data_IF_045245779071
#
_entry.id   IF_045245779071
#
_cell.length_a   1.000
_cell.length_b   1.000
_cell.length_c   1.000
_cell.angle_alpha   90.00
_cell.angle_beta   90.00
_cell.angle_gamma   90.00
#
_symmetry.space_group_name_H-M   'P 1'
#
loop_
_entity.id
_entity.type
_entity.pdbx_description
1 polymer ?
#
# COMPACT_ATOMS: atom_id res chain seq x y z
N UNK A 1 -12.95 -24.84 23.48
CA UNK A 1 -12.28 -25.12 22.49
C UNK A 1 -11.48 -23.47 22.45
N UNK A 2 -10.08 -23.72 22.79
CA UNK A 2 -9.53 -22.77 23.20
C UNK A 2 -8.53 -22.38 21.71
N UNK A 3 -9.04 -21.02 21.20
CA UNK A 3 -7.93 -20.61 20.03
C UNK A 3 -6.80 -20.33 20.28
N UNK A 4 -5.94 -21.11 19.28
CA UNK A 4 -4.53 -20.93 19.55
C UNK A 4 -4.26 -19.33 19.03
N UNK A 5 -3.77 -18.48 19.76
CA UNK A 5 -3.27 -17.18 20.36
C UNK A 5 -2.00 -17.66 19.44
N UNK A 6 -1.10 -17.29 18.08
CA UNK A 6 0.05 -17.52 16.97
C UNK A 6 1.10 -16.72 18.03
N UNK A 7 2.07 -17.26 19.08
CA UNK A 7 3.04 -16.99 19.76
C UNK A 7 4.29 -16.04 19.20
N UNK A 8 3.96 -14.75 19.73
CA UNK A 8 4.46 -13.15 19.06
C UNK A 8 5.82 -13.53 18.68
N UNK A 9 6.55 -14.31 19.27
CA UNK A 9 7.32 -15.25 18.19
C UNK A 9 7.96 -15.97 17.43
N UNK A 10 6.35 -16.39 16.68
CA UNK A 10 6.46 -17.15 15.38
C UNK A 10 5.81 -15.82 14.69
N UNK A 11 5.41 -14.75 14.97
CA UNK A 11 4.76 -13.96 14.25
C UNK A 11 6.22 -12.81 13.74
N UNK A 12 6.99 -12.98 14.83
CA UNK A 12 8.38 -12.34 14.49
C UNK A 12 8.93 -12.79 13.40
N UNK A 13 9.23 -14.38 13.42
CA UNK A 13 9.89 -15.34 12.41
C UNK A 13 9.56 -14.95 11.19
N UNK A 14 7.80 -14.86 10.90
CA UNK A 14 7.18 -14.60 9.54
C UNK A 14 7.71 -13.24 9.01
N UNK A 15 7.64 -12.02 10.07
CA UNK A 15 7.53 -10.91 9.73
C UNK A 15 9.43 -10.85 9.15
N UNK A 16 10.18 -11.70 9.76
CA UNK A 16 11.46 -11.15 9.40
C UNK A 16 12.00 -11.70 7.84
N UNK A 17 11.61 -12.32 7.08
CA UNK A 17 11.62 -13.08 5.96
C UNK A 17 11.71 -12.50 4.52
N UNK A 18 10.88 -11.25 4.49
CA UNK A 18 10.78 -10.58 3.39
C UNK A 18 9.55 -9.29 3.44
N UNK A 19 9.69 -8.45 4.63
CA UNK A 19 8.72 -7.40 4.67
C UNK A 19 9.59 -6.09 5.07
N UNK A 20 8.64 -5.27 4.58
CA UNK A 20 9.20 -3.86 4.95
C UNK A 20 8.05 -3.28 5.24
N UNK A 21 8.79 -2.24 6.66
CA UNK A 21 7.36 -1.54 7.54
C UNK A 21 7.46 -0.46 6.92
N UNK A 22 6.34 0.42 7.41
CA UNK A 22 5.91 1.88 6.98
C UNK A 22 5.09 2.42 7.75
N UNK A 23 4.93 3.91 8.58
CA UNK A 23 4.38 4.54 9.52
C UNK A 23 3.50 5.13 8.17
N UNK A 24 2.25 4.80 8.58
CA UNK A 24 0.81 6.12 8.00
C UNK A 24 0.25 7.21 8.71
N UNK A 25 0.68 8.22 9.32
CA UNK A 25 -0.18 8.54 10.39
C UNK A 25 0.05 7.73 11.60
N UNK A 26 -0.58 7.89 12.34
CA UNK A 26 -0.62 7.18 13.85
C UNK A 26 -0.66 5.21 13.48
N UNK A 27 -0.73 4.93 12.07
CA UNK A 27 -1.08 3.36 11.96
C UNK A 27 0.17 3.10 11.28
N UNK A 28 1.16 1.77 11.69
CA UNK A 28 1.72 0.93 11.50
C UNK A 28 1.76 0.21 10.26
N UNK A 29 2.56 -0.16 9.32
CA UNK A 29 1.81 -0.87 7.88
C UNK A 29 2.89 -1.43 7.82
N UNK A 30 2.63 -3.12 7.72
CA UNK A 30 3.76 -4.47 7.55
C UNK A 30 3.03 -5.02 5.94
N UNK A 31 3.84 -5.16 4.94
CA UNK A 31 3.03 -5.74 3.84
C UNK A 31 3.91 -6.52 3.52
N UNK A 32 3.33 -7.84 3.06
CA UNK A 32 3.90 -9.52 2.45
C UNK A 32 3.93 -8.77 1.12
N UNK A 33 4.13 -10.07 0.26
CA UNK A 33 4.28 -10.15 -1.12
C UNK A 33 3.05 -9.46 -1.98
N UNK A 34 1.79 -10.26 -0.99
CA UNK A 34 0.59 -10.26 -1.18
C UNK A 34 -0.54 -9.33 -0.29
N UNK A 35 0.16 -9.14 0.58
CA UNK A 35 -1.29 -8.75 1.42
C UNK A 35 -0.26 -7.51 2.83
N UNK A 36 -1.02 -6.75 2.95
CA UNK A 36 -0.84 -5.64 3.85
C UNK A 36 -1.73 -6.30 5.24
N UNK A 37 -0.73 -5.49 6.63
CA UNK A 37 -1.32 -5.72 7.86
C UNK A 37 -1.57 -3.72 7.93
N UNK A 38 -2.48 -3.58 8.52
CA UNK A 38 -2.25 -2.25 9.31
C UNK A 38 -2.57 -2.35 10.27
N UNK A 39 -1.86 -1.39 11.18
CA UNK A 39 -1.95 -1.69 12.97
C UNK A 39 -2.87 0.02 13.06
N UNK A 40 -3.29 0.00 13.78
CA UNK A 40 -4.25 1.18 14.54
C UNK A 40 -3.72 1.66 15.78
N UNK A 41 -3.36 2.63 16.12
CA UNK A 41 -3.28 3.55 17.60
C UNK A 41 -4.46 3.39 18.25
N UNK A 42 -4.00 2.33 19.36
CA UNK A 42 -5.18 2.44 20.89
C UNK A 42 -5.21 0.90 21.03
N UNK A 43 -5.53 -0.10 20.69
CA UNK A 43 -5.81 -1.45 20.81
C UNK A 43 -5.35 -2.87 20.04
N UNK A 44 -4.23 -2.76 19.22
CA UNK A 44 -3.85 -4.52 19.16
C UNK A 44 -5.12 -4.87 18.16
N UNK A 45 -5.59 -4.37 17.05
CA UNK A 45 -6.24 -5.75 16.07
C UNK A 45 -4.72 -4.89 14.59
N UNK A 46 -4.85 -6.28 14.59
CA UNK A 46 -3.78 -6.61 13.49
C UNK A 46 -5.12 -6.93 12.19
N UNK A 47 -5.43 -5.96 11.57
CA UNK A 47 -5.78 -6.15 10.24
C UNK A 47 -5.56 -6.65 9.01
N UNK A 48 -5.73 -7.51 8.61
CA UNK A 48 -5.05 -8.44 7.04
C UNK A 48 -6.11 -7.48 6.20
N UNK A 49 -5.68 -6.72 5.58
CA UNK A 49 -6.33 -6.12 4.06
C UNK A 49 -5.49 -6.68 2.79
N UNK A 50 -6.37 -7.00 1.82
CA UNK A 50 -5.90 -6.80 0.36
C UNK A 50 -5.42 -5.54 -0.17
N UNK A 51 -3.90 -6.24 -0.45
CA UNK A 51 -2.89 -4.85 -0.92
C UNK A 51 -3.57 -3.50 -1.96
N UNK A 52 -4.68 -4.33 -3.12
CA UNK A 52 -5.89 -3.35 -3.88
C UNK A 52 -6.56 -2.69 -3.33
N UNK A 53 -7.03 -3.08 -1.80
CA UNK A 53 -7.58 -2.52 -0.93
C UNK A 53 -7.01 -1.35 -0.24
N UNK A 54 -5.80 -1.47 -0.06
CA UNK A 54 -4.84 -0.40 1.21
C UNK A 54 -4.60 0.64 0.09
N UNK A 55 -3.93 -0.09 -1.25
CA UNK A 55 -3.79 1.18 -2.21
C UNK A 55 -5.06 1.90 -2.91
N UNK A 56 -6.20 1.65 -3.12
CA UNK A 56 -7.37 2.50 -2.82
C UNK A 56 -7.77 3.28 -1.97
N UNK A 57 -7.45 2.73 -0.93
CA UNK A 57 -7.59 3.81 0.99
C UNK A 57 -6.48 5.03 0.70
N UNK A 58 -5.23 4.91 0.54
CA UNK A 58 -4.31 5.43 -0.10
C UNK A 58 -4.58 6.56 -1.06
N UNK A 59 -4.61 6.01 -2.16
CA UNK A 59 -5.42 7.14 -3.23
C UNK A 59 -6.24 8.12 -2.77
N UNK A 60 -7.32 7.11 -2.30
CA UNK A 60 -8.53 8.23 -1.83
C UNK A 60 -7.95 9.34 -0.38
N UNK A 61 -7.21 8.68 0.61
CA UNK A 61 -6.70 9.94 1.31
C UNK A 61 -5.98 11.20 0.77
N UNK A 62 -4.96 10.48 0.46
CA UNK A 62 -3.84 11.40 -0.39
C UNK A 62 -4.08 11.86 -1.46
N UNK A 63 -4.33 10.87 -2.81
CA UNK A 63 -4.20 11.39 -4.17
C UNK A 63 -5.05 12.72 -4.62
N UNK A 64 -4.49 13.23 -5.55
CA UNK A 64 -4.09 12.56 -6.46
C UNK A 64 -2.20 12.42 -6.41
N UNK A 65 -1.61 11.51 -6.85
CA UNK A 65 -0.37 11.02 -6.25
C UNK A 65 0.54 10.08 -7.41
N UNK A 66 1.91 10.34 -7.45
CA UNK A 66 2.68 9.28 -7.92
C UNK A 66 3.00 7.57 -7.76
N UNK A 67 3.30 7.38 -8.27
CA UNK A 67 3.84 5.59 -8.30
C UNK A 67 5.43 5.69 -7.42
N UNK A 68 5.82 7.21 -7.78
CA UNK A 68 6.93 7.15 -7.26
C UNK A 68 6.78 7.55 -5.28
N UNK A 69 6.01 8.27 -5.08
CA UNK A 69 5.41 8.87 -3.73
C UNK A 69 4.73 7.96 -3.21
N UNK A 70 3.97 6.86 -4.25
CA UNK A 70 3.16 5.50 -3.31
C UNK A 70 4.21 4.68 -2.87
N UNK A 71 5.39 4.91 -3.92
CA UNK A 71 6.57 3.66 -2.99
C UNK A 71 7.21 4.01 -1.70
N UNK A 72 7.58 5.50 -1.94
CA UNK A 72 8.14 6.22 -0.56
C UNK A 72 6.87 6.20 0.47
N UNK A 73 5.57 5.94 0.46
CA UNK A 73 4.81 6.26 1.44
C UNK A 73 4.53 5.04 1.83
N UNK A 74 4.57 3.86 1.15
CA UNK A 74 4.06 1.64 1.63
C UNK A 74 5.30 1.00 1.70
N UNK A 75 6.20 1.54 1.40
CA UNK A 75 8.09 0.78 1.17
C UNK A 75 7.32 -0.04 0.03
N UNK A 76 6.23 -0.23 -0.67
CA UNK A 76 5.99 -1.15 -1.51
C UNK A 76 6.83 -1.57 -2.82
N UNK A 77 7.53 -2.22 -3.22
CA UNK A 77 7.95 -1.78 -4.74
C UNK A 77 7.85 -1.76 -5.72
N UNK A 78 8.19 -0.85 -6.59
CA UNK A 78 7.83 -0.21 -7.84
C UNK A 78 7.45 -0.98 -8.84
N UNK A 79 7.83 -1.92 -8.93
CA UNK A 79 7.78 -3.16 -9.70
C UNK A 79 5.83 -3.96 -9.17
N UNK A 80 6.15 -4.48 -7.81
CA UNK A 80 4.54 -4.83 -7.51
C UNK A 80 3.57 -3.62 -7.37
N UNK A 81 3.78 -2.15 -7.21
CA UNK A 81 2.70 -1.41 -7.59
C UNK A 81 2.67 -1.17 -8.87
N UNK A 82 3.42 -1.56 -10.02
CA UNK A 82 3.28 -1.37 -10.93
C UNK A 82 1.91 -2.43 -11.41
N UNK A 83 2.53 -3.42 -11.05
CA UNK A 83 1.02 -4.93 -11.17
C UNK A 83 -0.27 -4.46 -10.59
N UNK A 84 -0.18 -3.87 -9.33
CA UNK A 84 -1.21 -3.76 -8.92
C UNK A 84 -1.99 -2.45 -9.88
N UNK A 85 -1.59 -1.64 -9.58
CA UNK A 85 -2.18 -0.22 -10.13
C UNK A 85 -2.89 -0.61 -11.31
N UNK A 86 -1.76 -1.49 -12.59
CA UNK A 86 -2.21 -1.79 -13.77
C UNK A 86 -3.98 -2.74 -13.73
N UNK A 87 -4.06 -3.50 -12.79
CA UNK A 87 -5.24 -3.86 -12.02
C UNK A 87 -5.93 -3.52 -11.62
N UNK A 88 -5.56 -2.12 -11.19
CA UNK A 88 -6.99 -1.69 -10.30
C UNK A 88 -7.47 -0.73 -11.24
N UNK A 89 -6.29 -0.40 -12.41
CA UNK A 89 -6.78 0.37 -13.62
C UNK A 89 -7.93 -0.38 -14.69
N UNK A 90 -7.62 -1.45 -15.31
CA UNK A 90 -8.17 -2.64 -15.47
C UNK A 90 -9.78 -2.75 -14.81
N UNK A 91 -9.74 -2.73 -13.61
CA UNK A 91 -10.73 -2.95 -12.76
C UNK A 91 -11.48 -1.39 -13.15
N UNK A 92 -11.21 -0.37 -13.56
CA UNK A 92 -12.03 0.80 -13.54
C UNK A 92 -12.07 1.76 -11.88
N UNK A 93 -10.89 0.93 -11.00
CA UNK A 93 -11.45 1.80 -10.02
C UNK A 93 -10.27 2.71 -9.56
N UNK A 94 -9.29 3.05 -10.47
CA UNK A 94 -7.87 3.80 -10.31
C UNK A 94 -8.04 4.25 -11.99
N UNK A 95 -7.55 5.59 -11.96
CA UNK A 95 -7.21 6.49 -12.76
C UNK A 95 -5.79 7.09 -12.55
N UNK A 96 -5.33 6.99 -13.69
CA UNK A 96 -3.57 7.91 -14.48
C UNK A 96 -3.79 9.36 -15.46
N UNK A 97 -3.76 10.19 -14.55
CA UNK A 97 -3.39 11.47 -15.76
C UNK A 97 -2.12 11.50 -15.95
N UNK A 98 -1.49 12.36 -16.97
CA UNK A 98 -0.41 12.77 -17.00
C UNK A 98 -0.10 14.31 -16.88
N UNK A 99 0.44 14.96 -16.33
CA UNK A 99 0.70 16.33 -15.54
C UNK A 99 2.09 16.34 -16.54
N UNK A 100 1.64 17.48 -17.39
CA UNK A 100 2.87 18.23 -18.41
C UNK A 100 3.87 19.41 -17.38
N UNK A 101 4.87 18.79 -17.08
CA UNK A 101 6.07 20.11 -16.64
C UNK A 101 6.80 20.93 -17.58
N UNK A 102 6.41 22.10 -17.43
CA UNK A 102 7.13 23.21 -18.59
C UNK A 102 8.88 22.60 -18.63
N UNK A 103 9.03 21.54 -18.12
CA UNK A 103 10.97 21.03 -18.38
C UNK A 103 10.24 20.45 -19.53
N UNK A 104 11.42 19.55 -20.11
CA UNK A 104 12.11 18.44 -21.29
C UNK A 104 12.15 17.42 -20.18
N UNK A 105 11.23 16.54 -20.56
CA UNK A 105 11.51 15.23 -20.23
C UNK A 105 9.89 14.07 -20.04
N UNK A 106 9.76 13.39 -19.14
CA UNK A 106 8.86 12.12 -19.31
C UNK A 106 7.68 12.99 -18.61
N UNK A 107 6.11 13.35 -18.94
CA UNK A 107 5.57 13.87 -18.04
C UNK A 107 5.49 12.77 -16.98
N UNK A 108 4.86 13.59 -15.50
CA UNK A 108 4.83 13.13 -14.55
C UNK A 108 3.44 12.39 -14.74
N UNK A 109 3.12 11.15 -14.14
CA UNK A 109 1.86 10.55 -13.90
C UNK A 109 1.53 10.31 -12.58
N UNK A 110 0.11 11.35 -12.27
CA UNK A 110 -0.69 10.78 -10.67
C UNK A 110 -1.94 9.85 -11.33
N UNK A 111 -2.31 9.27 -10.32
CA UNK A 111 -3.31 8.16 -9.87
C UNK A 111 -3.98 8.61 -8.42
N UNK A 112 -5.46 8.47 -8.82
CA UNK A 112 -6.21 8.95 -8.09
C UNK A 112 -7.35 7.40 -8.23
N UNK A 113 -8.22 7.59 -7.18
CA UNK A 113 -9.23 6.90 -7.34
C UNK A 113 -10.43 7.33 -8.23
N UNK A 114 -10.51 6.34 -8.92
CA UNK A 114 -12.59 6.94 -9.67
C UNK A 114 -13.51 6.98 -8.87
N UNK A 115 -14.19 8.19 -9.03
CA UNK A 115 -15.21 8.60 -8.85
C UNK A 115 -16.64 7.85 -9.62
#
# INVERSE_FOLDING_TARGET
>A
MMDENPNMNDISKLIRKNLDETEIGNNMVVYSQRTAFVYGDESSEMKKVAIEDFLIRILSDKGPITRGTLASLTNIPRTTLYDILAKLISNGQVEKKPVRTKKRGRPKILFYVKR
#
